data_IF_268776030818
#
_entry.id   IF_268776030818
#
_cell.length_a   1.000
_cell.length_b   1.000
_cell.length_c   1.000
_cell.angle_alpha   90.00
_cell.angle_beta   90.00
_cell.angle_gamma   90.00
#
_symmetry.space_group_name_H-M   'P 1'
#
loop_
_entity.id
_entity.type
_entity.pdbx_description
1 polymer ?
#
# COMPACT_ATOMS: atom_id res chain seq x y z
N UNK A 1 58.62 -50.00 3.07
CA UNK A 1 59.87 -49.67 3.66
C UNK A 1 59.84 -48.53 5.05
N UNK A 2 59.72 -49.60 6.18
CA UNK A 2 60.46 -49.55 7.68
C UNK A 2 60.09 -48.10 8.36
N UNK A 3 59.80 -48.30 9.38
CA UNK A 3 59.70 -49.10 10.44
C UNK A 3 59.77 -47.52 11.90
N UNK A 4 59.38 -47.95 12.67
CA UNK A 4 59.60 -47.76 14.47
C UNK A 4 60.19 -46.95 14.53
N UNK A 5 59.35 -45.86 15.94
CA UNK A 5 60.19 -46.59 16.85
C UNK A 5 58.58 -45.63 18.75
N UNK A 6 58.44 -46.94 19.18
CA UNK A 6 57.78 -46.56 19.98
C UNK A 6 58.72 -45.45 21.40
N UNK A 7 58.20 -45.30 22.20
CA UNK A 7 58.43 -44.67 23.65
C UNK A 7 57.20 -43.71 24.50
N UNK A 8 56.84 -44.96 25.47
CA UNK A 8 55.77 -44.65 26.63
C UNK A 8 56.86 -43.79 27.52
N UNK A 9 56.03 -42.93 28.40
CA UNK A 9 56.60 -42.81 29.91
C UNK A 9 54.97 -41.88 30.55
N UNK A 10 54.14 -42.54 31.16
CA UNK A 10 54.22 -42.60 32.50
C UNK A 10 53.54 -40.93 33.66
N UNK A 11 52.29 -40.93 33.89
CA UNK A 11 51.38 -40.76 34.58
C UNK A 11 52.33 -40.00 35.74
N UNK A 12 51.92 -38.73 36.02
CA UNK A 12 51.16 -38.46 37.28
C UNK A 12 49.92 -37.89 37.19
N UNK A 13 49.05 -37.75 38.57
CA UNK A 13 47.67 -37.31 38.60
C UNK A 13 47.48 -36.35 39.47
N UNK A 14 47.09 -35.34 39.00
CA UNK A 14 46.77 -34.71 40.60
C UNK A 14 46.06 -33.87 40.42
N UNK A 15 45.21 -34.42 41.38
CA UNK A 15 43.65 -34.13 41.69
C UNK A 15 43.34 -32.60 42.40
N UNK A 16 42.63 -31.80 41.77
CA UNK A 16 42.48 -30.24 42.26
C UNK A 16 41.26 -30.25 42.07
N UNK A 17 40.37 -30.50 43.60
CA UNK A 17 39.28 -30.08 43.25
C UNK A 17 38.93 -28.41 43.49
N UNK A 18 38.56 -28.27 42.08
CA UNK A 18 38.25 -26.50 42.04
C UNK A 18 36.80 -26.33 42.08
N UNK A 19 35.93 -25.92 42.95
CA UNK A 19 34.71 -25.91 42.85
C UNK A 19 34.44 -24.22 42.06
N UNK A 20 33.77 -25.06 40.78
CA UNK A 20 33.58 -23.63 39.64
C UNK A 20 31.65 -23.66 39.93
N UNK A 21 31.68 -22.67 40.03
CA UNK A 21 30.83 -21.51 40.01
C UNK A 21 30.72 -21.31 38.62
N UNK A 22 29.47 -22.07 38.24
CA UNK A 22 28.74 -21.91 36.75
C UNK A 22 27.56 -20.68 36.76
N UNK A 23 28.74 -19.62 36.41
CA UNK A 23 27.49 -18.63 36.07
C UNK A 23 27.00 -18.55 34.73
N UNK A 24 25.38 -18.57 34.63
CA UNK A 24 24.67 -18.90 34.00
C UNK A 24 24.71 -17.30 32.73
N UNK A 25 25.61 -17.28 31.89
CA UNK A 25 25.86 -16.53 31.78
C UNK A 25 24.37 -16.71 30.35
N UNK A 26 23.58 -15.59 30.34
CA UNK A 26 22.53 -15.50 30.22
C UNK A 26 22.97 -15.20 28.52
N UNK A 27 23.17 -16.03 27.28
CA UNK A 27 23.12 -15.94 26.43
C UNK A 27 22.41 -14.31 25.70
N UNK A 28 22.94 -12.93 26.04
CA UNK A 28 21.79 -12.45 25.33
C UNK A 28 21.26 -12.87 23.35
N UNK A 29 20.61 -13.12 23.13
CA UNK A 29 20.02 -13.88 21.93
C UNK A 29 20.41 -12.42 21.26
N UNK A 30 21.13 -11.95 20.40
CA UNK A 30 21.39 -10.88 19.11
C UNK A 30 20.08 -11.03 18.38
N UNK A 31 18.92 -10.02 18.48
CA UNK A 31 18.02 -10.42 17.55
C UNK A 31 18.16 -10.73 16.06
N UNK A 32 17.55 -11.61 15.73
CA UNK A 32 17.64 -12.35 14.58
C UNK A 32 18.10 -10.75 13.52
N UNK A 33 18.82 -11.09 12.40
CA UNK A 33 18.74 -10.63 11.72
C UNK A 33 17.57 -10.22 10.93
N UNK A 34 17.07 -8.36 10.98
CA UNK A 34 15.84 -8.11 10.06
C UNK A 34 16.02 -7.87 8.90
N UNK A 35 14.69 -8.96 8.12
CA UNK A 35 14.96 -8.89 6.58
C UNK A 35 14.42 -7.63 5.81
N UNK A 36 15.35 -7.14 5.44
CA UNK A 36 15.39 -6.45 4.62
C UNK A 36 14.41 -6.30 3.27
N UNK A 37 14.31 -7.71 3.41
CA UNK A 37 12.94 -7.88 1.91
C UNK A 37 11.81 -7.90 2.58
N UNK A 38 10.78 -8.11 1.69
CA UNK A 38 9.46 -8.19 1.58
C UNK A 38 9.19 -9.53 1.98
N UNK A 39 8.21 -9.86 2.68
CA UNK A 39 7.77 -11.44 2.88
C UNK A 39 6.57 -11.51 2.60
N UNK A 40 5.55 -12.74 2.44
CA UNK A 40 4.24 -12.53 2.16
C UNK A 40 3.68 -13.03 3.62
N UNK A 41 2.88 -12.29 4.03
CA UNK A 41 1.59 -12.49 4.76
C UNK A 41 0.26 -13.05 4.74
N UNK A 42 -0.28 -13.91 5.25
CA UNK A 42 -2.45 -14.07 4.78
C UNK A 42 -2.98 -13.26 6.27
N UNK A 43 -3.34 -12.39 5.59
CA UNK A 43 -4.58 -11.76 6.45
C UNK A 43 -5.95 -12.04 6.25
N UNK A 44 -6.66 -12.63 7.55
CA UNK A 44 -8.11 -12.66 7.31
C UNK A 44 -9.22 -12.04 6.79
N UNK A 45 -9.49 -12.41 5.94
CA UNK A 45 -10.31 -11.58 5.23
C UNK A 45 -12.34 -11.94 5.68
N UNK A 46 -13.35 -11.75 5.14
CA UNK A 46 -14.61 -12.38 5.28
C UNK A 46 -14.80 -14.09 4.78
N UNK A 47 -15.72 -14.57 5.43
CA UNK A 47 -16.10 -15.68 5.13
C UNK A 47 -14.65 -16.94 5.19
N UNK A 48 -14.16 -17.05 6.16
CA UNK A 48 -12.74 -17.53 5.99
C UNK A 48 -11.89 -17.60 5.23
N UNK A 49 -11.73 -16.38 3.75
CA UNK A 49 -10.71 -15.88 2.64
C UNK A 49 -9.66 -15.17 3.49
N UNK A 50 -8.81 -15.96 2.92
CA UNK A 50 -7.51 -15.22 3.04
C UNK A 50 -6.77 -14.17 2.24
N UNK A 51 -6.69 -12.67 2.66
CA UNK A 51 -5.97 -11.82 2.01
C UNK A 51 -4.43 -12.16 1.85
N UNK A 52 -4.26 -12.04 0.68
CA UNK A 52 -2.14 -11.78 0.73
C UNK A 52 -1.58 -10.50 0.75
N UNK A 53 -0.36 -10.32 1.71
CA UNK A 53 -0.32 -8.91 1.84
C UNK A 53 1.06 -8.98 2.14
N UNK A 54 1.91 -8.07 1.56
CA UNK A 54 3.46 -7.81 1.83
C UNK A 54 3.50 -7.40 2.85
N UNK A 55 4.69 -7.30 3.67
CA UNK A 55 5.23 -7.23 4.59
C UNK A 55 7.02 -6.91 4.87
N UNK A 56 7.01 -5.76 5.03
CA UNK A 56 8.73 -5.40 5.29
C UNK A 56 8.49 -4.74 6.59
N UNK A 57 9.89 -4.89 7.85
CA UNK A 57 9.81 -3.86 8.87
C UNK A 57 10.72 -2.60 8.15
N UNK A 58 11.17 -1.60 9.04
CA UNK A 58 11.94 -0.31 8.79
C UNK A 58 13.08 -1.16 8.21
N UNK A 59 13.94 -0.08 7.14
CA UNK A 59 15.38 -0.71 6.84
C UNK A 59 15.80 -0.07 7.75
N UNK A 60 15.87 0.82 8.42
CA UNK A 60 17.11 2.02 9.02
C UNK A 60 16.23 2.03 10.47
N UNK A 61 16.54 1.47 11.64
CA UNK A 61 16.54 1.99 12.92
C UNK A 61 16.50 3.71 12.98
N UNK A 62 15.45 4.19 14.40
CA UNK A 62 14.48 3.12 15.14
C UNK A 62 13.32 3.30 13.75
N UNK A 63 12.42 2.52 14.23
CA UNK A 63 10.89 2.26 13.17
C UNK A 63 10.46 3.68 14.42
N UNK A 64 9.69 4.82 12.87
CA UNK A 64 9.03 5.95 13.51
C UNK A 64 7.56 5.69 12.84
N UNK A 65 7.22 5.07 12.01
CA UNK A 65 5.37 4.83 11.57
C UNK A 65 5.42 3.29 10.66
N UNK A 66 4.22 3.52 10.71
CA UNK A 66 3.55 2.24 9.59
C UNK A 66 2.95 3.30 8.60
N UNK A 67 2.81 2.11 7.53
CA UNK A 67 2.04 2.44 6.07
C UNK A 67 1.47 1.18 5.84
N UNK A 68 0.14 1.21 5.15
CA UNK A 68 -0.92 0.51 5.24
C UNK A 68 -1.13 1.05 3.29
N UNK A 69 -0.96 -0.52 2.67
CA UNK A 69 -0.84 0.82 1.80
C UNK A 69 -2.35 -0.72 0.60
N UNK A 70 -2.73 0.07 0.18
CA UNK A 70 -4.21 -0.37 -0.34
C UNK A 70 -3.43 -0.07 -1.72
N UNK A 71 -3.41 -1.52 -2.94
CA UNK A 71 -2.58 -1.16 -4.28
C UNK A 71 -3.80 -0.74 -5.08
N UNK A 72 -3.50 -0.55 -6.62
CA UNK A 72 -4.59 -0.12 -7.69
C UNK A 72 -5.35 -1.04 -7.98
N UNK A 73 -6.06 -1.42 -9.57
CA UNK A 73 -6.86 -1.83 -10.00
C UNK A 73 -6.22 -3.18 -10.57
N UNK A 74 -6.47 -4.19 -10.82
CA UNK A 74 -6.23 -4.97 -11.85
C UNK A 74 -5.67 -6.23 -10.53
N UNK A 75 -5.00 -7.26 -11.34
CA UNK A 75 -5.36 -8.54 -10.92
C UNK A 75 -3.52 -9.26 -10.57
N UNK A 76 -2.18 -7.86 -10.95
CA UNK A 76 -1.12 -8.04 -10.38
C UNK A 76 -1.08 -7.83 -9.17
N UNK A 77 0.19 -8.79 -8.83
CA UNK A 77 0.61 -8.26 -7.49
C UNK A 77 1.77 -6.98 -7.28
N UNK A 78 1.73 -6.47 -6.37
CA UNK A 78 2.92 -5.44 -5.77
C UNK A 78 4.21 -6.13 -5.77
N UNK A 79 4.54 -7.58 -5.22
CA UNK A 79 5.75 -8.51 -5.19
C UNK A 79 6.92 -8.17 -6.03
N UNK A 80 6.84 -8.17 -7.30
CA UNK A 80 7.71 -7.71 -8.37
C UNK A 80 8.00 -6.33 -8.56
N UNK A 81 7.64 -5.22 -7.86
CA UNK A 81 8.12 -4.02 -7.93
C UNK A 81 8.35 -3.29 -6.31
N UNK A 82 7.51 -4.27 -5.43
CA UNK A 82 7.56 -3.76 -3.68
C UNK A 82 8.71 -2.81 -3.41
N UNK A 83 10.35 -3.65 -3.87
CA UNK A 83 11.34 -3.40 -2.96
C UNK A 83 11.90 -2.18 -3.89
N UNK A 84 11.46 -1.79 -5.24
CA UNK A 84 11.89 -0.59 -5.55
C UNK A 84 10.85 0.30 -5.55
N UNK A 85 9.58 0.37 -5.49
CA UNK A 85 8.43 0.80 -5.29
C UNK A 85 8.45 2.02 -3.80
N UNK A 86 8.89 0.87 -3.01
CA UNK A 86 9.20 1.40 -1.51
C UNK A 86 10.40 1.24 -0.90
N UNK A 87 11.43 1.37 -1.83
CA UNK A 87 12.93 2.04 -1.39
C UNK A 87 13.05 3.09 -0.24
N UNK A 88 12.50 3.85 -0.56
CA UNK A 88 12.73 5.19 0.32
C UNK A 88 11.67 5.42 1.75
N UNK A 89 10.77 4.44 1.84
CA UNK A 89 10.20 3.96 3.22
C UNK A 89 11.32 3.36 4.06
N UNK A 90 12.24 4.40 4.37
CA UNK A 90 13.30 3.90 5.51
C UNK A 90 13.05 3.91 7.22
N UNK A 91 12.22 4.50 7.60
CA UNK A 91 11.68 4.42 8.96
C UNK A 91 10.28 3.65 9.02
N UNK A 92 10.03 2.82 8.21
CA UNK A 92 8.71 2.72 8.34
C UNK A 92 8.39 1.23 8.37
N UNK A 93 7.34 0.97 8.85
CA UNK A 93 6.95 -0.93 8.06
C UNK A 93 5.99 -0.60 7.48
N UNK A 94 5.86 -1.49 6.75
CA UNK A 94 5.11 -1.47 5.63
C UNK A 94 3.89 -2.87 5.54
N UNK A 95 2.80 -2.76 5.06
CA UNK A 95 2.20 -3.81 4.80
C UNK A 95 1.47 -3.09 3.74
N UNK A 96 1.87 -3.58 2.65
CA UNK A 96 0.81 -3.88 1.57
C UNK A 96 -0.54 -4.92 1.09
N UNK A 97 -1.37 -4.42 1.26
CA UNK A 97 -2.72 -5.13 1.78
C UNK A 97 -3.41 -5.76 -0.58
N UNK A 98 -2.69 -6.83 -0.79
CA UNK A 98 -3.69 -7.16 -1.97
C UNK A 98 -5.40 -7.39 -2.13
N UNK A 99 -5.88 -7.12 -3.57
CA UNK A 99 -7.24 -7.80 -3.41
C UNK A 99 -7.59 -8.95 -3.18
N UNK A 100 -8.44 -9.67 -3.03
CA UNK A 100 -9.21 -10.79 -2.46
C UNK A 100 -8.79 -11.78 -3.97
N UNK A 101 -8.40 -12.88 -4.20
CA UNK A 101 -7.39 -13.34 -4.95
C UNK A 101 -6.35 -12.70 -5.48
N UNK A 102 -5.54 -12.06 -5.75
CA UNK A 102 -4.19 -11.59 -6.23
C UNK A 102 -3.43 -11.88 -4.76
N UNK A 103 -2.07 -12.51 -6.31
CA UNK A 103 -0.95 -13.35 -5.38
C UNK A 103 0.12 -12.42 -5.35
N UNK A 104 0.93 -11.98 -4.06
CA UNK A 104 1.61 -10.68 -4.04
C UNK A 104 2.84 -10.62 -5.36
N UNK A 105 3.03 -12.24 -5.87
CA UNK A 105 3.79 -12.07 -6.98
C UNK A 105 3.51 -12.41 -8.41
N UNK A 106 2.41 -12.03 -8.73
CA UNK A 106 1.21 -11.77 -9.93
C UNK A 106 1.83 -10.37 -10.75
N UNK A 107 2.23 -11.22 -11.87
CA UNK A 107 2.85 -10.53 -13.09
C UNK A 107 1.62 -10.60 -14.25
N UNK A 108 0.73 -10.70 -14.02
CA UNK A 108 -0.35 -10.60 -15.26
C UNK A 108 -0.49 -9.00 -15.11
N UNK A 109 -0.68 -8.88 -16.75
CA UNK A 109 -1.25 -7.89 -17.65
C UNK A 109 -2.40 -7.87 -16.65
N UNK A 110 -2.90 -6.15 -16.81
CA UNK A 110 -4.40 -5.66 -16.64
C UNK A 110 -5.05 -6.51 -17.21
N UNK A 111 -5.20 -6.53 -18.81
CA UNK A 111 -6.13 -7.36 -19.76
C UNK A 111 -5.89 -9.16 -19.57
N UNK A 112 -5.10 -9.52 -18.95
CA UNK A 112 -4.70 -10.78 -18.90
C UNK A 112 -5.62 -11.64 -17.46
N UNK A 113 -5.82 -11.32 -16.59
CA UNK A 113 -6.87 -11.48 -15.65
C UNK A 113 -8.08 -12.47 -15.80
N UNK A 114 -7.17 -13.74 -14.70
CA UNK A 114 -8.59 -14.90 -14.74
C UNK A 114 -9.84 -14.54 -15.21
N UNK A 115 -10.76 -15.53 -15.27
CA UNK A 115 -11.85 -15.36 -15.70
C UNK A 115 -12.71 -15.36 -14.13
N UNK A 116 -12.28 -16.17 -13.30
CA UNK A 116 -12.72 -16.57 -11.35
C UNK A 116 -12.45 -14.68 -11.11
N UNK A 117 -10.62 -14.19 -11.42
CA UNK A 117 -10.85 -12.74 -10.60
C UNK A 117 -11.73 -11.69 -10.99
N UNK A 118 -12.08 -11.68 -12.97
CA UNK A 118 -12.97 -10.75 -13.58
C UNK A 118 -14.58 -10.74 -12.66
N UNK A 119 -14.84 -11.94 -12.19
CA UNK A 119 -16.14 -12.46 -11.84
C UNK A 119 -16.32 -11.92 -10.27
N UNK A 120 -15.10 -12.24 -9.63
CA UNK A 120 -15.66 -11.91 -7.99
C UNK A 120 -14.47 -10.17 -7.73
N UNK A 121 -14.39 -9.69 -8.62
CA UNK A 121 -13.74 -8.33 -8.41
C UNK A 121 -14.93 -7.62 -8.53
N UNK A 122 -15.07 -6.98 -7.62
CA UNK A 122 -15.80 -6.11 -6.61
C UNK A 122 -15.16 -4.70 -5.68
N UNK A 123 -15.98 -3.54 -5.71
CA UNK A 123 -15.38 -2.60 -4.28
C UNK A 123 -15.62 -2.85 -3.28
N UNK A 124 -17.04 -3.21 -2.99
CA UNK A 124 -18.14 -3.81 -2.22
C UNK A 124 -17.26 -5.21 -1.33
N UNK A 125 -16.80 -5.82 -1.98
CA UNK A 125 -16.45 -7.27 -1.50
C UNK A 125 -14.65 -6.89 -0.85
N UNK A 126 -13.99 -6.20 -1.87
CA UNK A 126 -12.63 -5.84 -1.58
C UNK A 126 -12.61 -5.45 -0.63
N UNK A 127 -13.64 -4.43 -0.04
CA UNK A 127 -13.94 -3.53 0.91
C UNK A 127 -14.38 -4.29 2.10
N UNK A 128 -14.71 -5.19 2.39
CA UNK A 128 -15.11 -6.03 3.23
C UNK A 128 -14.55 -6.93 3.80
N UNK A 129 -13.01 -7.11 2.79
CA UNK A 129 -12.03 -7.93 2.96
C UNK A 129 -11.14 -7.19 3.46
N UNK A 130 -11.29 -6.32 2.76
CA UNK A 130 -9.73 -5.40 3.61
C UNK A 130 -10.06 -5.10 4.79
N UNK A 131 -10.87 -4.49 5.52
CA UNK A 131 -11.33 -4.16 6.63
C UNK A 131 -11.18 -5.35 7.26
N UNK A 132 -11.61 -6.65 7.07
CA UNK A 132 -11.61 -7.49 8.17
C UNK A 132 -10.41 -7.70 8.21
N UNK A 133 -9.44 -7.94 7.38
CA UNK A 133 -7.54 -7.85 7.33
C UNK A 133 -6.88 -6.75 8.39
N UNK A 134 -7.16 -5.43 7.82
CA UNK A 134 -7.13 -4.44 8.13
C UNK A 134 -7.13 -4.48 10.33
N UNK A 135 -8.51 -5.16 10.63
CA UNK A 135 -8.80 -5.25 12.33
C UNK A 135 -7.71 -6.34 12.60
N UNK A 136 -7.58 -7.57 11.71
CA UNK A 136 -7.17 -8.48 12.44
C UNK A 136 -5.37 -8.50 12.50
N UNK A 137 -4.98 -7.10 11.91
CA UNK A 137 -3.68 -7.34 11.82
C UNK A 137 -3.38 -6.23 12.79
N UNK A 138 -4.61 -5.05 13.19
CA UNK A 138 -4.14 -4.40 14.27
C UNK A 138 -4.69 -5.12 15.88
N UNK A 139 -5.11 -6.41 15.75
CA UNK A 139 -5.25 -7.13 16.63
C UNK A 139 -4.36 -8.08 17.32
N UNK A 140 -3.68 -8.23 15.97
CA UNK A 140 -2.29 -8.93 16.69
C UNK A 140 -1.17 -8.13 17.02
N UNK A 141 -1.13 -6.94 16.66
CA UNK A 141 -0.38 -5.84 16.95
C UNK A 141 -0.98 -5.06 18.72
N UNK A 142 -2.28 -5.34 18.93
CA UNK A 142 -2.28 -5.14 20.33
C UNK A 142 -1.71 -4.98 21.73
N UNK A 143 -0.58 -6.72 21.62
CA UNK A 143 -0.56 -6.67 22.81
C UNK A 143 1.07 -6.29 23.03
N UNK A 144 1.77 -5.59 21.76
CA UNK A 144 2.81 -4.46 21.87
C UNK A 144 2.40 -2.74 21.93
N UNK A 145 2.58 -2.12 23.11
CA UNK A 145 2.38 -0.67 23.35
C UNK A 145 3.03 0.18 22.65
N UNK A 146 4.03 -0.06 21.85
CA UNK A 146 5.04 0.95 20.92
C UNK A 146 4.34 0.68 19.43
N UNK A 147 4.24 -0.45 19.29
CA UNK A 147 3.36 -0.84 18.38
C UNK A 147 2.09 -0.09 18.13
N UNK A 148 1.02 -0.44 19.44
CA UNK A 148 -0.28 0.63 19.27
C UNK A 148 0.06 1.74 19.16
N UNK A 149 1.33 2.38 19.80
CA UNK A 149 1.47 3.87 19.78
C UNK A 149 1.47 4.65 18.59
N UNK A 150 2.42 3.61 17.92
CA UNK A 150 3.17 3.75 16.59
C UNK A 150 2.05 4.60 15.67
N UNK A 151 2.53 6.20 14.84
CA UNK A 151 1.25 7.05 13.85
C UNK A 151 1.52 6.10 12.57
N UNK A 152 0.29 5.89 12.19
CA UNK A 152 0.31 5.05 10.72
C UNK A 152 -0.29 6.09 9.76
N UNK A 153 -0.04 5.86 8.49
CA UNK A 153 -0.61 6.12 7.43
C UNK A 153 -1.37 5.15 6.25
N UNK A 154 -2.58 5.79 6.09
CA UNK A 154 -2.97 4.83 5.04
C UNK A 154 -3.04 5.40 3.95
N UNK A 155 -2.30 4.84 2.80
CA UNK A 155 -2.48 4.89 1.40
C UNK A 155 -3.10 4.01 0.76
N UNK A 156 -3.89 4.68 -0.61
CA UNK A 156 -4.27 4.27 -1.45
C UNK A 156 -3.68 4.79 -2.98
N UNK A 157 -3.55 3.67 -3.59
CA UNK A 157 -2.83 3.85 -5.36
C UNK A 157 -4.00 3.42 -5.81
N UNK A 158 -4.24 4.96 -6.81
CA UNK A 158 -5.68 4.64 -7.65
C UNK A 158 -6.48 4.24 -7.44
N UNK A 159 -7.17 3.21 -7.69
CA UNK A 159 -8.70 2.55 -7.06
C UNK A 159 -8.49 2.25 -5.60
N UNK A 160 -7.32 1.68 -5.20
CA UNK A 160 -7.12 1.57 -3.64
C UNK A 160 -7.77 2.47 -2.86
N UNK A 161 -7.21 4.12 -3.56
CA UNK A 161 -7.85 4.93 -2.68
C UNK A 161 -9.35 5.12 -2.42
N UNK A 162 -10.32 4.44 -2.94
CA UNK A 162 -11.68 4.18 -2.63
C UNK A 162 -12.04 3.37 -1.55
N UNK A 163 -11.49 2.58 -0.80
CA UNK A 163 -11.43 1.81 0.07
C UNK A 163 -11.20 2.76 1.12
N UNK A 164 -10.28 3.76 1.03
CA UNK A 164 -9.32 4.45 2.67
C UNK A 164 -10.18 5.15 3.19
N UNK A 165 -11.77 5.84 3.18
CA UNK A 165 -12.62 6.30 4.23
C UNK A 165 -12.97 4.64 4.52
N UNK A 166 -13.41 4.12 4.24
CA UNK A 166 -13.91 2.62 4.88
C UNK A 166 -13.38 2.15 6.05
N UNK A 167 -11.34 2.31 5.90
CA UNK A 167 -10.55 1.48 6.51
C UNK A 167 -10.09 2.18 7.31
N UNK A 168 -10.18 3.40 7.35
CA UNK A 168 -9.83 4.66 8.38
C UNK A 168 -10.26 4.78 10.05
N UNK A 169 -11.43 3.83 9.97
CA UNK A 169 -12.06 3.53 11.32
C UNK A 169 -11.40 2.34 12.10
N UNK A 170 -10.49 1.69 11.37
CA UNK A 170 -9.90 0.38 11.66
C UNK A 170 -8.87 0.44 11.62
N UNK A 171 -8.24 1.59 11.31
CA UNK A 171 -6.59 1.84 11.78
C UNK A 171 -6.27 2.96 12.89
N UNK A 172 -5.78 2.33 13.72
CA UNK A 172 -5.11 2.20 15.14
C UNK A 172 -4.14 3.56 14.86
N UNK A 173 -4.43 4.95 15.95
CA UNK A 173 -3.40 6.20 15.41
C UNK A 173 -2.96 6.12 14.27
N UNK A 174 -4.04 6.65 13.59
CA UNK A 174 -4.04 6.46 11.87
C UNK A 174 -3.82 8.01 11.76
N UNK A 175 -2.27 8.73 11.50
CA UNK A 175 -1.92 9.79 11.40
C UNK A 175 -2.29 10.96 9.88
N UNK A 176 -2.31 9.76 8.99
CA UNK A 176 -2.92 10.79 7.99
C UNK A 176 -3.36 9.69 6.75
N UNK A 177 -4.20 10.39 5.82
CA UNK A 177 -4.72 9.25 4.56
C UNK A 177 -3.79 9.98 3.20
N UNK A 178 -3.48 9.30 2.19
CA UNK A 178 -2.59 9.87 0.90
C UNK A 178 -3.26 8.90 0.07
N UNK A 179 -3.62 9.53 -1.29
CA UNK A 179 -4.16 9.92 -2.46
C UNK A 179 -2.77 9.60 -3.19
N UNK A 180 -2.87 8.05 -4.29
CA UNK A 180 -1.58 8.20 -5.06
C UNK A 180 -2.46 8.01 -6.46
N UNK A 181 -2.42 8.61 -7.33
CA UNK A 181 -2.76 8.87 -8.74
C UNK A 181 -4.42 8.50 -8.63
N UNK A 182 -4.80 9.42 -7.86
CA UNK A 182 -6.25 9.01 -7.78
C UNK A 182 -7.20 10.88 -7.11
N UNK A 183 -7.90 10.94 -7.98
CA UNK A 183 -8.82 12.41 -7.93
C UNK A 183 -9.35 12.76 -6.38
N UNK A 184 -9.65 11.93 -5.98
CA UNK A 184 -10.97 11.60 -5.34
C UNK A 184 -12.23 11.91 -5.06
N UNK A 185 -12.49 12.44 -6.66
CA UNK A 185 -13.98 12.02 -6.90
C UNK A 185 -14.72 10.92 -6.17
N UNK A 186 -16.09 11.26 -7.05
CA UNK A 186 -17.05 9.65 -6.59
C UNK A 186 -16.40 9.30 -8.12
N UNK A 187 -15.96 7.97 -8.36
CA UNK A 187 -15.76 6.77 -10.11
C UNK A 187 -16.77 6.99 -10.71
N UNK A 188 -18.08 7.41 -10.76
CA UNK A 188 -18.65 7.91 -11.68
C UNK A 188 -18.29 9.12 -12.26
N UNK A 189 -18.74 10.07 -11.48
CA UNK A 189 -17.49 11.34 -11.89
C UNK A 189 -16.38 11.56 -12.26
N UNK A 190 -15.51 11.01 -11.93
CA UNK A 190 -14.04 11.04 -12.43
C UNK A 190 -14.07 10.23 -13.76
N UNK A 191 -14.87 8.99 -13.70
CA UNK A 191 -14.95 7.87 -15.26
C UNK A 191 -15.49 9.18 -16.27
N UNK A 192 -16.43 10.27 -16.10
CA UNK A 192 -17.40 11.07 -17.03
C UNK A 192 -16.68 12.19 -17.36
N UNK A 193 -15.52 12.42 -16.62
CA UNK A 193 -14.86 13.48 -16.95
C UNK A 193 -13.68 12.96 -17.63
N UNK A 194 -12.94 11.87 -17.87
CA UNK A 194 -12.03 10.90 -18.52
C UNK A 194 -12.72 10.51 -19.66
N UNK A 195 -13.61 10.18 -19.73
CA UNK A 195 -14.51 9.60 -20.77
C UNK A 195 -14.87 11.29 -22.11
N UNK A 196 -15.04 12.00 -21.41
CA UNK A 196 -15.16 13.42 -22.29
C UNK A 196 -13.79 13.62 -22.89
N UNK A 197 -12.85 13.46 -21.96
CA UNK A 197 -11.32 14.48 -22.03
C UNK A 197 -10.99 13.39 -23.62
N UNK A 198 -11.73 12.17 -23.26
CA UNK A 198 -11.02 11.18 -24.29
C UNK A 198 -11.74 11.04 -25.54
N UNK A 199 -12.72 11.99 -25.54
CA UNK A 199 -13.16 12.23 -26.81
C UNK A 199 -14.54 11.56 -26.98
N UNK A 200 -15.27 11.83 -28.39
CA UNK A 200 -16.31 10.92 -28.56
C UNK A 200 -16.74 9.86 -28.62
N UNK A 201 -15.75 8.98 -28.86
CA UNK A 201 -15.75 7.33 -28.81
C UNK A 201 -15.88 6.91 -27.49
N UNK A 202 -15.55 7.59 -26.58
CA UNK A 202 -14.85 7.10 -25.09
C UNK A 202 -15.59 7.28 -24.63
N UNK A 203 -16.88 8.71 -24.60
CA UNK A 203 -18.09 8.88 -24.59
C UNK A 203 -19.42 8.58 -24.88
N UNK A 204 -19.16 7.57 -25.81
CA UNK A 204 -20.83 6.98 -26.21
C UNK A 204 -20.71 5.50 -25.48
N UNK A 205 -19.02 5.04 -25.39
CA UNK A 205 -19.06 3.73 -24.78
C UNK A 205 -19.07 4.04 -23.15
N UNK A 206 -18.60 4.59 -22.30
CA UNK A 206 -19.02 5.38 -21.75
C UNK A 206 -20.36 5.32 -21.31
N UNK A 207 -21.34 5.93 -21.61
CA UNK A 207 -22.86 6.04 -21.69
C UNK A 207 -23.25 4.71 -21.80
N UNK A 208 -23.22 3.58 -22.88
CA UNK A 208 -23.35 2.49 -23.16
C UNK A 208 -23.11 1.21 -22.18
N UNK A 209 -21.86 1.67 -21.31
CA UNK A 209 -21.54 1.27 -20.25
C UNK A 209 -22.53 1.73 -18.77
N UNK A 210 -23.33 2.45 -18.90
CA UNK A 210 -23.82 3.01 -18.01
C UNK A 210 -25.39 2.26 -17.92
N UNK A 211 -25.71 2.42 -19.40
CA UNK A 211 -27.00 2.00 -19.96
C UNK A 211 -26.84 0.15 -18.81
N UNK A 212 -25.35 -0.67 -19.67
CA UNK A 212 -25.54 -1.99 -19.66
C UNK A 212 -25.57 -1.99 -17.87
N UNK A 213 -24.77 -1.32 -17.13
CA UNK A 213 -25.02 -1.61 -15.61
C UNK A 213 -26.35 -1.39 -15.02
N UNK A 214 -27.00 -0.69 -15.60
CA UNK A 214 -28.08 -0.36 -14.93
C UNK A 214 -29.82 -1.16 -15.24
N UNK A 215 -29.36 -1.76 -16.30
CA UNK A 215 -30.16 -3.09 -16.68
C UNK A 215 -30.36 -4.36 -15.92
N UNK A 216 -31.36 -5.58 -16.70
CA UNK A 216 -31.54 -6.20 -16.02
C UNK A 216 -30.16 -7.97 -16.20
N UNK A 217 -29.55 -7.26 -16.73
CA UNK A 217 -28.19 -8.41 -17.28
C UNK A 217 -27.52 -9.10 -15.86
N UNK A 218 -27.35 -9.90 -16.42
CA UNK A 218 -26.86 -10.85 -15.11
C UNK A 218 -25.38 -10.12 -14.59
N UNK A 219 -25.02 -10.20 -13.20
CA UNK A 219 -23.61 -9.65 -12.73
C UNK A 219 -22.92 -9.95 -13.34
N UNK A 220 -22.58 -11.69 -13.77
CA UNK A 220 -21.31 -12.13 -14.27
C UNK A 220 -21.01 -11.66 -16.04
N UNK A 221 -21.86 -11.17 -16.28
CA UNK A 221 -21.49 -10.32 -17.63
C UNK A 221 -20.44 -9.57 -17.77
N UNK A 222 -19.37 -9.72 -18.58
CA UNK A 222 -18.19 -8.97 -18.78
C UNK A 222 -18.52 -7.63 -19.68
N UNK A 223 -17.87 -6.52 -19.47
CA UNK A 223 -17.94 -5.33 -20.12
C UNK A 223 -16.60 -4.65 -19.98
N UNK A 224 -15.76 -4.05 -21.18
CA UNK A 224 -14.65 -3.97 -21.17
C UNK A 224 -13.81 -4.07 -20.14
N UNK A 225 -14.08 -5.39 -20.09
CA UNK A 225 -12.86 -6.37 -19.26
C UNK A 225 -13.13 -6.78 -17.92
N UNK A 226 -14.47 -6.43 -17.40
CA UNK A 226 -15.23 -6.41 -16.15
C UNK A 226 -16.31 -6.73 -16.03
N UNK A 227 -16.88 -7.58 -14.81
CA UNK A 227 -18.05 -8.11 -14.66
C UNK A 227 -19.36 -6.82 -14.40
N UNK A 228 -20.52 -6.48 -15.07
CA UNK A 228 -21.73 -6.26 -14.17
C UNK A 228 -21.50 -5.78 -13.31
N UNK A 229 -21.19 -6.36 -12.07
CA UNK A 229 -21.23 -6.31 -9.96
C UNK A 229 -19.82 -5.64 -10.78
N UNK A 230 -18.71 -5.85 -10.45
CA UNK A 230 -17.96 -4.29 -10.55
C UNK A 230 -18.50 -3.27 -10.71
N UNK A 231 -19.27 -2.70 -11.81
CA UNK A 231 -19.46 -1.81 -12.37
C UNK A 231 -20.93 -1.14 -11.82
N UNK A 232 -21.53 -2.02 -11.35
CA UNK A 232 -22.73 -1.69 -10.43
C UNK A 232 -22.16 -0.88 -9.04
N UNK A 233 -21.29 -1.60 -8.39
CA UNK A 233 -20.43 -0.99 -7.33
C UNK A 233 -20.03 0.59 -7.89
N UNK A 234 -18.95 0.25 -8.79
CA UNK A 234 -18.45 1.62 -9.09
C UNK A 234 -19.30 2.60 -9.21
N UNK A 235 -20.34 2.60 -10.22
CA UNK A 235 -21.34 4.00 -10.39
C UNK A 235 -22.13 4.02 -8.95
N UNK A 236 -22.54 3.58 -8.33
CA UNK A 236 -23.10 3.72 -6.95
C UNK A 236 -21.75 4.02 -6.31
N UNK A 237 -20.77 4.31 -5.85
CA UNK A 237 -19.64 4.07 -4.69
C UNK A 237 -19.42 6.00 -4.53
N UNK A 238 -19.42 5.61 -3.59
CA UNK A 238 -19.13 7.25 -2.53
C UNK A 238 -18.26 7.67 -1.83
N UNK A 239 -17.24 7.89 -2.49
CA UNK A 239 -16.19 8.50 -2.41
C UNK A 239 -15.85 9.62 -1.80
N UNK A 240 -16.18 10.58 -2.19
CA UNK A 240 -16.11 12.02 -2.51
C UNK A 240 -16.19 12.53 -0.91
N UNK A 241 -17.71 12.42 -0.26
CA UNK A 241 -18.63 13.02 0.80
C UNK A 241 -17.46 12.62 1.75
N UNK A 242 -16.81 10.92 2.20
CA UNK A 242 -16.29 10.41 2.86
C UNK A 242 -14.87 11.18 3.25
N UNK A 243 -14.24 11.38 1.70
CA UNK A 243 -12.94 12.28 2.38
C UNK A 243 -13.58 13.43 2.59
N UNK A 244 -14.16 14.37 2.52
CA UNK A 244 -14.54 15.54 2.40
C UNK A 244 -14.69 15.81 3.92
N UNK A 245 -15.32 15.25 4.55
CA UNK A 245 -15.94 14.63 6.17
C UNK A 245 -15.06 14.20 7.00
N UNK A 246 -14.05 13.57 6.46
CA UNK A 246 -12.84 12.63 7.19
C UNK A 246 -12.08 13.59 8.32
N UNK A 247 -11.92 12.96 9.32
CA UNK A 247 -10.91 13.89 10.60
C UNK A 247 -9.70 13.70 10.29
N UNK A 248 -8.80 13.35 9.60
CA UNK A 248 -8.03 13.00 9.00
C UNK A 248 -6.73 14.18 7.96
N UNK A 249 -5.67 13.82 8.38
CA UNK A 249 -5.20 15.10 6.83
C UNK A 249 -5.08 14.10 5.99
N UNK A 250 -5.37 14.80 5.19
CA UNK A 250 -5.31 14.15 3.13
C UNK A 250 -4.06 14.91 2.56
N UNK A 251 -3.51 14.06 2.47
CA UNK A 251 -1.84 14.28 1.21
C UNK A 251 -2.90 13.37 -0.25
N UNK A 252 -3.12 14.48 -1.21
CA UNK A 252 -3.02 13.86 -2.20
C UNK A 252 -1.75 14.07 -3.53
N UNK A 253 -1.64 12.96 -4.19
CA UNK A 253 -0.74 13.29 -4.96
C UNK A 253 -0.92 12.88 -6.37
N UNK A 254 -0.48 13.46 -7.33
CA UNK A 254 -0.76 13.06 -8.84
C UNK A 254 0.45 13.62 -9.84
N UNK A 255 0.59 12.92 -10.70
CA UNK A 255 1.48 13.61 -11.98
C UNK A 255 0.64 14.60 -12.81
N UNK A 256 1.71 15.46 -13.23
CA UNK A 256 1.24 16.22 -14.28
C UNK A 256 0.28 15.68 -15.82
N UNK A 257 1.12 14.65 -15.76
CA UNK A 257 0.71 14.22 -16.86
C UNK A 257 -0.08 12.71 -17.00
N UNK A 258 -0.60 12.69 -16.31
CA UNK A 258 -1.85 11.50 -16.25
C UNK A 258 -2.70 11.17 -16.86
N UNK A 259 -2.30 10.09 -17.26
CA UNK A 259 -3.36 9.62 -18.80
C UNK A 259 -4.73 9.43 -18.34
N UNK A 260 -4.81 8.95 -17.10
CA UNK A 260 -5.86 8.34 -16.49
C UNK A 260 -6.76 8.87 -15.61
N UNK A 261 -6.44 9.52 -15.41
CA UNK A 261 -7.24 10.46 -14.63
C UNK A 261 -6.94 12.01 -14.87
N UNK A 262 -8.40 12.44 -15.41
CA UNK A 262 -8.06 13.88 -15.95
C UNK A 262 -7.45 15.38 -14.85
N UNK A 263 -6.59 16.37 -15.43
CA UNK A 263 -6.67 17.14 -14.47
C UNK A 263 -7.82 18.13 -14.11
N UNK A 264 -8.58 18.14 -14.40
CA UNK A 264 -10.26 19.03 -14.59
C UNK A 264 -10.17 18.04 -13.11
N UNK A 265 -10.18 16.02 -12.99
CA UNK A 265 -10.91 15.81 -11.83
C UNK A 265 -10.23 16.34 -10.27
N UNK A 266 -8.70 16.51 -10.75
CA UNK A 266 -8.39 17.23 -9.18
C UNK A 266 -8.21 18.49 -9.24
N UNK A 267 -8.85 18.75 -10.36
CA UNK A 267 -8.87 20.57 -9.50
C UNK A 267 -10.18 20.51 -8.90
N UNK A 268 -11.18 19.72 -9.32
CA UNK A 268 -12.68 19.82 -8.80
C UNK A 268 -12.66 18.85 -7.30
N UNK A 269 -11.80 18.22 -7.32
CA UNK A 269 -12.00 17.88 -5.95
C UNK A 269 -11.24 18.76 -4.94
N UNK A 270 -10.01 19.31 -5.34
CA UNK A 270 -9.56 20.39 -4.83
C UNK A 270 -10.12 21.52 -4.50
N UNK A 271 -11.31 22.03 -5.18
CA UNK A 271 -12.04 23.43 -5.25
C UNK A 271 -13.01 22.90 -4.46
N UNK A 272 -13.55 21.60 -3.99
CA UNK A 272 -14.36 20.79 -2.73
C UNK A 272 -13.46 20.94 -1.48
N UNK A 273 -12.47 20.64 -1.72
CA UNK A 273 -11.94 20.02 -0.34
C UNK A 273 -11.30 21.36 0.33
N UNK A 274 -11.50 22.49 -0.19
CA UNK A 274 -11.12 23.81 0.27
C UNK A 274 -12.09 24.16 1.41
N UNK A 275 -12.92 23.44 1.66
CA UNK A 275 -14.49 23.62 2.91
C UNK A 275 -13.57 22.56 4.07
N UNK A 276 -12.59 21.70 3.82
CA UNK A 276 -12.47 20.67 4.69
C UNK A 276 -11.99 21.17 6.09
N UNK A 277 -12.32 20.32 7.26
CA UNK A 277 -11.98 20.93 8.65
C UNK A 277 -10.33 20.73 8.52
N UNK A 278 -10.32 18.99 8.21
CA UNK A 278 -9.07 18.67 8.67
C UNK A 278 -8.00 18.96 7.59
N UNK A 279 -6.59 19.04 8.18
CA UNK A 279 -5.47 19.55 6.53
C UNK A 279 -5.67 18.67 5.33
N UNK A 280 -5.52 19.92 4.30
CA UNK A 280 -5.67 19.15 2.63
C UNK A 280 -4.28 19.21 2.46
N UNK A 281 -3.25 18.62 2.07
CA UNK A 281 -2.22 18.93 1.08
C UNK A 281 -1.85 18.52 -0.46
N UNK A 282 -2.38 19.12 -1.49
CA UNK A 282 -2.39 18.59 -2.60
C UNK A 282 -0.75 18.65 -3.24
N UNK A 283 -0.49 18.03 -3.90
CA UNK A 283 0.99 17.89 -4.45
C UNK A 283 0.69 17.10 -6.01
N UNK A 284 0.93 17.93 -7.03
CA UNK A 284 1.01 17.76 -8.46
C UNK A 284 2.92 17.59 -8.91
N UNK A 285 3.11 16.79 -9.72
CA UNK A 285 4.42 16.27 -9.68
C UNK A 285 4.62 16.65 -11.19
N UNK A 286 5.02 17.75 -11.57
CA UNK A 286 5.50 17.78 -12.83
C UNK A 286 5.95 16.57 -13.84
N UNK A 287 6.10 17.04 -14.69
CA UNK A 287 6.37 15.39 -16.10
C UNK A 287 5.91 14.36 -15.35
N UNK A 288 5.39 14.15 -14.72
CA UNK A 288 4.95 12.57 -13.62
C UNK A 288 3.93 12.06 -14.34
N UNK A 289 3.61 10.62 -14.67
CA UNK A 289 2.95 10.41 -15.47
C UNK A 289 1.66 9.21 -13.92
N UNK A 290 0.36 8.64 -14.09
CA UNK A 290 -0.38 7.95 -13.44
C UNK A 290 0.58 7.23 -12.65
N UNK A 291 1.53 6.72 -12.93
CA UNK A 291 2.47 6.03 -11.68
C UNK A 291 3.39 6.59 -10.81
N UNK A 292 3.23 8.05 -11.62
CA UNK A 292 4.46 8.99 -11.02
C UNK A 292 6.00 8.87 -11.43
N UNK A 293 6.10 8.26 -12.77
CA UNK A 293 7.05 7.77 -12.89
C UNK A 293 7.13 9.15 -14.33
N UNK A 294 8.66 9.79 -13.73
CA UNK A 294 8.75 10.66 -15.19
C UNK A 294 9.85 9.82 -15.79
N UNK A 295 9.82 10.53 -17.88
CA UNK A 295 10.54 9.95 -18.58
C UNK A 295 12.47 10.18 -18.01
N UNK A 296 13.09 8.97 -18.16
CA UNK A 296 14.26 9.73 -18.56
C UNK A 296 14.51 10.92 -19.26
N UNK A 297 15.87 12.01 -18.53
CA UNK A 297 16.02 13.04 -19.52
C UNK A 297 17.46 12.49 -20.58
N UNK A 298 16.96 12.98 -21.90
CA UNK A 298 18.02 12.57 -22.60
C UNK A 298 19.32 12.28 -22.57
N UNK A 299 19.97 13.03 -21.56
CA UNK A 299 21.56 12.65 -20.88
C UNK A 299 21.80 11.21 -20.56
N UNK A 300 20.54 10.84 -20.37
CA UNK A 300 20.58 9.12 -19.48
C UNK A 300 20.72 9.43 -18.17
N UNK A 301 20.48 10.76 -17.72
CA UNK A 301 20.01 10.52 -16.20
C UNK A 301 18.71 9.99 -16.13
N UNK A 302 18.80 9.18 -14.97
CA UNK A 302 17.25 8.21 -14.86
C UNK A 302 16.13 9.15 -14.46
N UNK A 303 14.97 8.79 -15.03
CA UNK A 303 14.12 9.38 -14.64
C UNK A 303 13.61 9.31 -13.24
N UNK A 304 13.32 10.60 -12.40
CA UNK A 304 13.36 10.54 -11.40
C UNK A 304 11.91 9.75 -11.09
N UNK A 305 11.84 8.41 -10.55
CA UNK A 305 10.63 7.82 -9.71
C UNK A 305 10.36 8.90 -8.76
N UNK A 306 9.33 9.62 -9.04
CA UNK A 306 8.14 10.74 -8.43
C UNK A 306 7.64 9.91 -7.08
N UNK A 307 7.33 8.80 -7.21
CA UNK A 307 6.92 7.81 -5.76
C UNK A 307 8.17 7.85 -4.57
N UNK A 308 9.47 8.58 -5.09
CA UNK A 308 10.39 8.33 -4.04
C UNK A 308 10.52 9.61 -3.37
N UNK A 309 10.30 10.90 -4.38
CA UNK A 309 9.70 12.08 -3.53
C UNK A 309 8.97 12.18 -2.60
N UNK A 310 7.74 11.27 -2.88
CA UNK A 310 6.39 11.34 -2.25
C UNK A 310 6.77 10.56 -0.45
N UNK A 311 7.54 9.28 -0.83
CA UNK A 311 8.48 8.70 0.84
C UNK A 311 9.55 9.17 1.11
N UNK A 312 10.17 10.52 0.40
CA UNK A 312 11.02 11.25 1.06
C UNK A 312 10.46 12.57 2.00
N UNK A 313 9.22 12.66 1.61
CA UNK A 313 8.03 13.51 2.33
C UNK A 313 7.79 13.09 3.31
N UNK A 314 6.65 11.71 3.18
CA UNK A 314 6.64 10.85 4.36
C UNK A 314 7.70 10.56 5.67
N UNK A 315 9.02 10.66 5.51
CA UNK A 315 10.28 10.24 6.41
C UNK A 315 10.33 11.57 6.79
N UNK A 316 10.75 12.81 6.22
CA UNK A 316 10.75 14.10 6.87
C UNK A 316 9.63 14.28 7.93
N UNK A 317 8.33 14.22 7.68
CA UNK A 317 7.41 14.17 8.16
C UNK A 317 7.41 12.99 9.58
N UNK A 318 7.80 11.72 9.37
CA UNK A 318 8.37 10.70 10.55
C UNK A 318 9.02 11.28 11.40
N UNK A 319 10.42 12.27 10.84
CA UNK A 319 11.54 12.81 11.54
C UNK A 319 11.28 14.28 12.22
N UNK A 320 10.10 15.15 12.03
CA UNK A 320 9.90 16.10 12.52
C UNK A 320 9.05 16.79 13.65
N UNK A 321 9.20 16.92 14.79
CA UNK A 321 9.04 17.26 15.39
C UNK A 321 7.46 18.11 15.33
N UNK A 322 7.32 18.77 14.46
CA UNK A 322 5.92 19.11 14.29
C UNK A 322 4.94 18.17 14.30
N UNK A 323 3.83 18.83 14.63
CA UNK A 323 2.42 17.43 14.31
C UNK A 323 1.84 18.35 13.14
N UNK A 324 1.51 16.77 12.42
CA UNK A 324 0.66 16.64 11.29
C UNK A 324 1.77 16.48 10.03
N UNK A 325 0.67 15.62 9.34
CA UNK A 325 1.44 15.72 7.56
C UNK A 325 1.69 16.77 6.79
N UNK A 326 0.78 17.49 6.71
CA UNK A 326 0.49 18.61 5.55
C UNK A 326 1.49 19.62 6.31
N UNK A 327 1.76 19.77 7.47
CA UNK A 327 2.70 20.94 8.23
C UNK A 327 4.15 20.81 7.76
N UNK A 328 4.43 19.38 8.05
CA UNK A 328 5.91 19.00 7.17
C UNK A 328 6.19 19.21 6.08
N UNK A 329 4.84 19.46 4.85
CA UNK A 329 5.21 19.17 3.73
C UNK A 329 4.96 20.24 2.81
N UNK A 330 5.09 21.77 3.85
CA UNK A 330 5.38 22.85 3.44
C UNK A 330 6.75 23.09 2.74
N UNK A 331 6.16 24.21 1.60
CA UNK A 331 7.70 24.52 0.38
C UNK A 331 8.69 24.75 1.52
#
# INVERSE_FOLDING_TARGET
VLAFFLRAAAVVAVAVLGAGLTACASADLAPAPRSDSFSVRSLPGVDGQLLQALYRSERVAPLRYRVIVIPGSGCAGMGPWAERYFAGLLHAQVLVLHKPGVAPDSRTAPGDCSANFVQTDALGAWREHARAAVRADAAQRAGDPVMVALPQLLIGISEGAELLPALAPEVVSLAGVVLIGSSGLNPLEAGTLQARRLGAAAWAQWQALGVAQAGDRPDSQVQQGRSLRYWRDLWSWSLLPALLAGPWPLLQVWGADDARVPASAYARFMARAQGRVAPYCPRRLAGADHGLQRPAEPDGQGGHDGVQQVWGWLENWARAAQPGMCAALAP
#
